data_IF_568653881326
#
_entry.id   IF_568653881326
#
_cell.length_a   1.000
_cell.length_b   1.000
_cell.length_c   1.000
_cell.angle_alpha   90.00
_cell.angle_beta   90.00
_cell.angle_gamma   90.00
#
_symmetry.space_group_name_H-M   'P 1'
#
loop_
_entity.id
_entity.type
_entity.pdbx_description
1 polymer ?
#
# COMPACT_ATOMS: atom_id res chain seq x y z
N UNK A 1 -15.49 -9.36 -79.90
CA UNK A 1 -14.02 -8.50 -79.49
C UNK A 1 -15.14 -8.07 -78.01
N UNK A 2 -14.35 -8.88 -76.75
CA UNK A 2 -14.37 -8.39 -75.31
C UNK A 2 -13.40 -9.33 -74.72
N UNK A 3 -12.47 -9.25 -73.95
CA UNK A 3 -11.69 -9.44 -73.47
C UNK A 3 -11.94 -9.86 -71.80
N UNK A 4 -11.97 -10.93 -71.57
CA UNK A 4 -12.51 -11.31 -69.54
C UNK A 4 -11.15 -10.97 -69.44
N UNK A 5 -10.54 -9.70 -68.99
CA UNK A 5 -8.94 -9.80 -67.95
C UNK A 5 -9.43 -10.59 -66.79
N UNK A 6 -8.54 -11.48 -66.45
CA UNK A 6 -8.37 -12.11 -65.47
C UNK A 6 -7.83 -11.52 -64.34
N UNK A 7 -7.60 -12.12 -63.10
CA UNK A 7 -7.31 -11.19 -62.08
C UNK A 7 -5.87 -12.00 -61.74
N UNK A 8 -4.61 -11.10 -61.80
CA UNK A 8 -3.50 -11.43 -61.19
C UNK A 8 -3.46 -11.65 -59.69
N UNK A 9 -3.54 -13.15 -59.06
CA UNK A 9 -3.41 -13.32 -58.32
C UNK A 9 -2.01 -12.63 -57.11
N UNK A 10 -2.11 -11.55 -57.08
CA UNK A 10 -0.54 -10.31 -56.61
C UNK A 10 0.12 -11.94 -55.57
N UNK A 11 1.16 -12.69 -55.63
CA UNK A 11 2.12 -13.45 -54.76
C UNK A 11 2.93 -11.89 -53.80
N UNK A 12 2.29 -12.01 -52.21
CA UNK A 12 2.83 -11.51 -51.27
C UNK A 12 4.13 -12.31 -51.11
N UNK A 13 5.42 -11.47 -51.37
CA UNK A 13 6.61 -12.38 -50.64
C UNK A 13 6.24 -12.39 -48.67
N UNK A 14 7.15 -14.16 -48.95
CA UNK A 14 7.07 -14.30 -46.97
C UNK A 14 7.48 -12.94 -46.36
N UNK A 15 8.65 -11.93 -46.86
CA UNK A 15 9.03 -11.25 -46.17
C UNK A 15 8.17 -10.27 -46.11
N UNK A 16 6.88 -9.59 -46.58
CA UNK A 16 5.67 -8.69 -46.31
C UNK A 16 5.05 -9.40 -46.05
N UNK A 17 4.88 -10.90 -45.55
CA UNK A 17 4.14 -11.25 -44.73
C UNK A 17 4.59 -11.39 -43.16
N UNK A 18 6.11 -11.36 -42.94
CA UNK A 18 6.26 -11.37 -41.74
C UNK A 18 6.39 -9.91 -40.99
N UNK A 19 6.59 -8.67 -42.13
CA UNK A 19 6.62 -7.94 -41.74
C UNK A 19 5.07 -7.24 -41.01
N UNK A 20 4.01 -7.57 -42.33
CA UNK A 20 3.01 -7.31 -41.90
C UNK A 20 2.14 -7.95 -40.31
N UNK A 21 2.74 -9.28 -40.62
CA UNK A 21 2.50 -10.17 -38.93
C UNK A 21 3.08 -9.42 -37.75
N UNK A 22 4.03 -9.22 -37.72
CA UNK A 22 5.16 -7.98 -37.26
C UNK A 22 4.59 -6.84 -36.70
N UNK A 23 4.30 -6.06 -37.16
CA UNK A 23 3.22 -4.77 -37.54
C UNK A 23 1.86 -5.11 -36.54
N UNK A 24 0.75 -5.78 -36.83
CA UNK A 24 -0.11 -6.47 -36.34
C UNK A 24 0.30 -7.03 -34.88
N UNK A 25 1.27 -7.72 -34.55
CA UNK A 25 1.64 -8.03 -33.38
C UNK A 25 1.68 -7.00 -32.40
N UNK A 26 2.61 -5.62 -32.70
CA UNK A 26 3.56 -4.84 -32.37
C UNK A 26 2.02 -3.93 -31.65
N UNK A 27 0.81 -3.79 -32.96
CA UNK A 27 -0.21 -3.01 -32.88
C UNK A 27 -1.48 -3.44 -31.85
N UNK A 28 -1.00 -4.96 -32.25
CA UNK A 28 -1.86 -5.49 -30.60
C UNK A 28 -1.38 -5.40 -29.03
N UNK A 29 -0.62 -3.66 -28.92
CA UNK A 29 0.24 -3.60 -27.51
C UNK A 29 -1.07 -4.01 -26.61
N UNK A 30 -0.80 -4.74 -25.43
CA UNK A 30 -1.17 -5.11 -24.04
C UNK A 30 -1.56 -3.57 -23.23
N UNK A 31 -1.74 -2.45 -24.05
CA UNK A 31 -1.81 -1.07 -23.23
C UNK A 31 -3.18 -1.26 -23.39
N UNK A 32 -4.03 -1.65 -21.86
CA UNK A 32 -5.36 -1.63 -21.69
C UNK A 32 -5.66 -0.38 -20.64
N UNK A 33 -5.23 1.18 -21.29
CA UNK A 33 -5.37 2.07 -20.97
C UNK A 33 -7.05 2.48 -20.44
N UNK A 34 -8.00 1.90 -20.87
CA UNK A 34 -9.34 2.25 -20.92
C UNK A 34 -9.92 1.19 -19.77
N UNK A 35 -9.16 0.18 -19.10
CA UNK A 35 -10.18 -0.46 -17.63
C UNK A 35 -9.48 0.30 -16.71
N UNK A 36 -8.37 1.13 -16.42
CA UNK A 36 -8.58 2.03 -15.54
C UNK A 36 -8.99 3.50 -15.69
N UNK A 37 -9.75 3.62 -16.92
CA UNK A 37 -10.41 5.19 -16.81
C UNK A 37 -11.52 4.88 -16.54
N UNK A 38 -12.22 3.71 -15.95
CA UNK A 38 -13.61 3.81 -15.19
C UNK A 38 -13.67 4.49 -13.51
N UNK A 39 -11.76 4.81 -13.16
CA UNK A 39 -11.99 5.22 -11.77
C UNK A 39 -11.37 6.44 -12.26
N UNK A 40 -12.82 7.75 -12.73
CA UNK A 40 -12.30 9.08 -12.87
C UNK A 40 -13.03 9.12 -11.15
N UNK A 41 -11.69 9.23 -10.79
CA UNK A 41 -12.24 9.96 -8.99
C UNK A 41 -12.73 11.16 -9.59
N UNK A 42 -13.66 11.61 -9.43
CA UNK A 42 -14.63 13.10 -9.57
C UNK A 42 -15.64 12.83 -10.67
N UNK A 43 -16.11 11.95 -11.34
CA UNK A 43 -17.20 11.89 -11.97
C UNK A 43 -18.73 11.33 -11.09
N UNK A 44 -18.69 10.72 -10.26
CA UNK A 44 -19.84 10.16 -9.48
C UNK A 44 -19.50 10.14 -7.89
N UNK A 45 -19.88 10.80 -7.21
CA UNK A 45 -19.69 10.88 -5.65
C UNK A 45 -19.62 9.10 -5.14
N UNK A 46 -18.17 8.67 -4.93
CA UNK A 46 -18.03 7.82 -4.09
C UNK A 46 -19.34 7.34 -3.32
N UNK A 47 -19.80 6.09 -3.58
CA UNK A 47 -21.01 5.90 -2.13
C UNK A 47 -20.64 5.83 -0.93
N UNK A 48 -21.40 6.86 0.06
CA UNK A 48 -20.69 7.28 1.57
C UNK A 48 -20.53 5.80 2.04
N UNK A 49 -19.47 5.78 2.59
CA UNK A 49 -19.00 4.09 3.66
C UNK A 49 -19.96 4.06 4.42
N UNK A 50 -20.09 5.13 5.08
CA UNK A 50 -20.70 5.69 6.57
C UNK A 50 -22.32 6.05 6.75
N UNK A 51 -22.90 6.09 6.75
CA UNK A 51 -24.02 6.25 7.65
C UNK A 51 -23.46 7.51 8.46
N UNK A 52 -24.85 8.60 8.42
CA UNK A 52 -24.74 9.61 9.52
C UNK A 52 -25.02 9.31 10.76
N UNK A 53 -23.85 9.62 11.65
CA UNK A 53 -24.05 9.14 12.79
C UNK A 53 -23.69 8.25 12.88
N UNK A 54 -22.94 7.71 12.22
CA UNK A 54 -22.64 5.81 12.33
C UNK A 54 -21.86 5.88 13.95
N UNK A 55 -22.57 4.57 14.56
CA UNK A 55 -22.09 3.76 15.93
C UNK A 55 -20.89 3.45 15.40
N UNK A 56 -19.74 3.64 16.32
CA UNK A 56 -18.42 3.00 17.00
C UNK A 56 -18.08 1.56 16.16
N UNK A 57 -19.39 0.38 15.91
CA UNK A 57 -19.38 -0.93 15.72
C UNK A 57 -19.34 -0.86 14.25
N UNK A 58 -20.15 -0.04 13.62
CA UNK A 58 -20.24 0.71 12.33
C UNK A 58 -19.05 1.14 11.44
N UNK A 59 -18.60 2.01 12.23
CA UNK A 59 -17.23 2.74 11.82
C UNK A 59 -15.76 1.64 11.74
N UNK A 60 -15.72 0.72 12.78
CA UNK A 60 -15.07 -0.41 13.22
C UNK A 60 -15.36 -1.59 11.97
N UNK A 61 -16.53 -1.64 11.74
CA UNK A 61 -16.72 -2.85 10.55
C UNK A 61 -16.51 -2.66 9.26
N UNK A 62 -17.29 -1.13 9.05
CA UNK A 62 -16.84 -0.93 7.53
C UNK A 62 -15.19 -0.55 7.25
N UNK A 63 -14.08 0.14 8.58
CA UNK A 63 -12.82 0.51 8.17
C UNK A 63 -12.38 -1.32 7.90
N UNK A 64 -13.19 -2.62 8.69
CA UNK A 64 -12.37 -3.63 8.42
C UNK A 64 -12.38 -4.26 7.10
N UNK A 65 -13.99 -3.88 6.70
CA UNK A 65 -14.53 -4.43 5.56
C UNK A 65 -13.14 -4.09 3.99
N UNK A 66 -13.26 -3.02 4.29
CA UNK A 66 -12.36 -2.23 3.21
C UNK A 66 -11.24 -2.65 3.53
N UNK A 67 -10.50 -2.79 4.59
CA UNK A 67 -9.74 -3.41 4.72
C UNK A 67 -8.65 -4.96 4.00
N UNK A 68 -9.79 -5.71 4.32
CA UNK A 68 -10.07 -6.82 4.36
C UNK A 68 -9.87 -7.15 2.51
N UNK A 69 -10.38 -5.93 1.69
CA UNK A 69 -10.78 -5.69 -0.13
C UNK A 69 -9.19 -5.64 -0.20
N UNK A 70 -7.96 -5.13 -0.01
CA UNK A 70 -7.20 -5.21 0.17
C UNK A 70 -5.70 -5.96 0.06
N UNK A 71 -6.00 -6.68 -1.24
CA UNK A 71 -4.78 -7.96 -0.79
C UNK A 71 -3.31 -7.79 -0.98
N UNK A 72 -2.75 -6.53 -1.96
CA UNK A 72 -1.89 -6.02 -2.10
C UNK A 72 -1.81 -4.86 -2.00
N UNK A 73 -0.68 -3.96 -1.39
CA UNK A 73 -0.67 -2.52 -2.21
C UNK A 73 0.69 -2.61 -2.59
N UNK A 74 1.22 -1.71 -3.18
CA UNK A 74 2.41 -1.00 -3.67
C UNK A 74 2.94 0.10 -4.23
N UNK A 75 3.31 0.95 -3.25
CA UNK A 75 3.82 2.44 -3.50
C UNK A 75 4.99 2.34 -4.07
N UNK A 76 5.08 2.79 -5.10
CA UNK A 76 6.39 2.36 -6.00
C UNK A 76 7.37 4.08 -5.78
N UNK A 77 6.65 4.85 -5.32
CA UNK A 77 7.47 6.10 -4.82
C UNK A 77 6.36 7.27 -3.64
N UNK A 78 7.03 6.93 -2.91
CA UNK A 78 6.87 7.59 -2.11
C UNK A 78 7.62 8.79 -0.83
N UNK A 79 7.41 9.32 0.22
CA UNK A 79 8.29 10.38 0.46
C UNK A 79 8.05 10.07 2.41
N UNK A 80 9.52 9.59 2.94
CA UNK A 80 9.47 9.57 4.02
C UNK A 80 10.09 10.93 5.09
N UNK A 81 9.34 11.22 5.48
CA UNK A 81 9.64 12.28 6.53
C UNK A 81 10.25 12.04 8.16
N UNK A 82 11.13 12.18 8.00
CA UNK A 82 11.36 12.01 9.73
C UNK A 82 11.89 13.46 10.45
N UNK A 83 12.10 14.00 11.68
CA UNK A 83 12.36 15.00 12.04
C UNK A 83 13.86 14.58 12.50
N UNK A 84 14.89 15.51 12.03
CA UNK A 84 15.89 15.66 12.17
C UNK A 84 16.88 14.78 11.09
N UNK A 85 16.53 14.08 9.98
CA UNK A 85 16.61 13.25 8.87
C UNK A 85 16.11 14.10 7.47
N UNK A 86 16.97 14.08 6.52
CA UNK A 86 16.78 14.92 5.11
C UNK A 86 15.30 14.01 4.21
N UNK A 87 14.93 14.38 3.61
CA UNK A 87 13.92 13.27 2.61
C UNK A 87 14.68 12.76 2.48
N UNK A 88 13.35 11.35 2.56
CA UNK A 88 13.82 10.26 1.90
C UNK A 88 13.10 9.94 0.91
N UNK A 89 13.44 8.97 -0.50
CA UNK A 89 12.51 8.46 -1.02
C UNK A 89 12.40 7.40 -0.47
N UNK A 90 11.36 6.79 -0.66
CA UNK A 90 10.45 5.20 -0.32
C UNK A 90 9.87 4.66 -1.26
N UNK A 91 10.28 3.20 -1.21
CA UNK A 91 9.20 2.62 -1.57
C UNK A 91 8.57 1.33 -1.10
N UNK A 92 7.25 1.08 -0.85
CA UNK A 92 6.53 0.57 -0.34
C UNK A 92 5.84 -1.03 -0.70
N UNK A 93 5.69 -1.79 -0.33
CA UNK A 93 5.08 -3.17 -0.98
C UNK A 93 4.43 -3.80 0.61
N UNK A 94 3.12 -3.77 0.55
CA UNK A 94 2.54 -4.89 1.69
C UNK A 94 1.43 -5.74 1.05
N UNK A 95 1.51 -7.03 2.11
CA UNK A 95 0.38 -7.90 1.99
C UNK A 95 0.09 -7.78 3.36
N UNK A 96 -1.45 -8.00 3.78
CA UNK A 96 -1.56 -8.13 4.84
C UNK A 96 -1.84 -9.42 5.18
N UNK A 97 -1.25 -9.89 6.39
CA UNK A 97 -1.62 -9.01 7.34
C UNK A 97 -0.06 -9.05 8.12
N UNK A 98 0.94 -9.46 7.29
CA UNK A 98 2.32 -9.06 7.96
C UNK A 98 3.08 -8.96 6.81
N UNK A 99 3.30 -9.33 5.54
CA UNK A 99 4.17 -9.36 4.98
C UNK A 99 4.38 -7.70 4.11
N UNK A 100 5.19 -6.95 4.84
CA UNK A 100 5.13 -5.78 4.58
C UNK A 100 7.05 -5.58 4.01
N UNK A 101 7.63 -4.67 3.45
CA UNK A 101 8.68 -3.91 3.06
C UNK A 101 9.00 -2.57 2.36
N UNK A 102 9.59 -1.76 3.53
CA UNK A 102 9.58 -0.04 3.20
C UNK A 102 11.21 -0.05 3.27
N UNK A 103 11.74 0.20 1.62
CA UNK A 103 13.12 0.47 1.67
C UNK A 103 12.99 2.61 1.52
N UNK A 104 14.32 2.59 2.26
CA UNK A 104 14.10 4.22 2.08
C UNK A 104 15.60 4.87 1.57
N UNK A 105 15.46 5.86 0.68
CA UNK A 105 17.06 6.04 0.48
C UNK A 105 17.11 7.68 -0.20
N UNK A 106 18.58 8.55 0.14
CA UNK A 106 18.45 9.46 -0.76
C UNK A 106 18.98 9.31 -1.43
N UNK A 107 19.25 10.30 -2.68
CA UNK A 107 19.90 10.86 -3.82
C UNK A 107 21.19 10.55 -4.00
N UNK A 108 21.95 10.86 -2.36
CA UNK A 108 23.14 11.26 -2.48
C UNK A 108 23.82 10.51 -1.96
N UNK A 109 23.41 10.09 -0.77
CA UNK A 109 23.93 9.00 0.04
C UNK A 109 23.45 7.60 0.05
N UNK A 110 22.57 7.37 -0.65
CA UNK A 110 22.10 5.81 -1.13
C UNK A 110 20.91 5.43 -0.33
N UNK A 111 20.64 4.44 -0.02
CA UNK A 111 20.06 3.32 1.32
C UNK A 111 20.28 3.75 2.62
N UNK A 112 18.95 4.14 3.21
CA UNK A 112 19.06 4.72 4.66
C UNK A 112 18.85 3.50 5.55
N UNK A 113 17.65 3.06 5.18
CA UNK A 113 16.46 2.32 5.99
C UNK A 113 16.11 1.68 5.10
N UNK A 114 15.86 0.31 5.77
CA UNK A 114 15.22 -0.81 5.03
C UNK A 114 14.57 -1.30 6.79
N UNK A 115 13.27 -1.14 6.54
CA UNK A 115 12.63 -2.08 7.76
C UNK A 115 12.01 -3.29 6.29
N UNK A 116 11.36 -4.58 7.05
CA UNK A 116 10.54 -5.49 6.46
C UNK A 116 10.22 -6.75 7.48
N UNK A 117 9.09 -7.19 6.87
CA UNK A 117 8.59 -8.61 8.00
C UNK A 117 7.80 -9.27 6.58
N UNK A 118 8.23 -10.71 6.78
CA UNK A 118 7.45 -11.74 6.41
C UNK A 118 6.33 -12.59 7.76
N UNK A 119 6.45 -13.73 6.94
CA UNK A 119 5.88 -15.00 8.22
C UNK A 119 6.30 -15.06 9.12
N UNK A 120 7.63 -15.05 9.02
CA UNK A 120 8.41 -15.73 10.21
C UNK A 120 9.44 -14.02 11.22
N UNK A 121 10.04 -13.33 10.40
CA UNK A 121 10.74 -12.62 10.70
C UNK A 121 10.23 -11.40 10.44
N UNK A 122 10.71 -10.45 11.29
CA UNK A 122 10.60 -8.38 11.26
C UNK A 122 12.38 -8.64 11.34
N UNK A 123 12.31 -7.58 9.99
CA UNK A 123 13.74 -6.94 9.98
C UNK A 123 14.03 -5.79 9.96
N UNK A 124 15.03 -5.15 10.42
CA UNK A 124 15.06 -3.12 10.44
C UNK A 124 17.04 -3.29 10.16
N UNK A 125 17.14 -2.43 9.17
CA UNK A 125 18.52 -1.93 9.26
C UNK A 125 18.65 -0.30 8.89
N UNK A 126 19.16 0.39 9.61
CA UNK A 126 19.56 2.05 9.90
C UNK A 126 20.72 2.21 9.69
N UNK A 127 21.21 2.89 8.42
CA UNK A 127 22.22 3.34 8.40
C UNK A 127 23.14 4.56 9.38
N UNK A 128 22.23 5.72 9.62
CA UNK A 128 22.25 6.88 10.36
C UNK A 128 22.54 6.20 12.15
N UNK A 129 22.52 5.11 12.21
CA UNK A 129 22.77 4.67 13.75
C UNK A 129 23.98 4.35 13.80
N UNK A 130 24.71 5.20 14.78
CA UNK A 130 26.54 4.46 14.71
C UNK A 130 26.41 3.47 15.51
N UNK A 131 27.43 2.40 15.87
CA UNK A 131 27.45 2.00 14.63
C UNK A 131 26.26 1.74 13.25
N UNK A 132 26.24 1.62 12.50
CA UNK A 132 25.10 0.65 11.48
C UNK A 132 24.62 -0.79 12.36
N UNK A 133 22.95 -0.40 12.20
CA UNK A 133 22.48 -1.53 13.08
C UNK A 133 21.44 -2.33 12.20
N UNK A 134 21.70 -3.55 12.02
CA UNK A 134 20.85 -4.27 11.23
C UNK A 134 20.23 -5.33 12.41
N UNK A 135 18.69 -5.42 12.88
CA UNK A 135 18.14 -5.81 13.99
C UNK A 135 17.15 -6.98 12.95
N UNK A 136 17.00 -8.03 13.58
CA UNK A 136 16.00 -9.35 13.06
C UNK A 136 15.71 -10.20 14.51
N UNK A 137 14.08 -10.09 14.33
CA UNK A 137 13.38 -11.17 15.79
C UNK A 137 12.21 -11.67 14.87
N UNK A 138 11.91 -12.58 15.47
CA UNK A 138 10.97 -13.68 15.34
C UNK A 138 9.70 -12.76 15.56
N UNK A 139 8.33 -12.59 15.42
CA UNK A 139 7.36 -11.90 15.43
C UNK A 139 7.06 -12.13 17.16
N UNK A 140 6.69 -13.51 17.41
CA UNK A 140 6.61 -13.96 18.75
C UNK A 140 7.51 -13.05 19.76
N UNK A 141 8.88 -13.00 19.67
CA UNK A 141 9.83 -12.69 20.43
C UNK A 141 10.03 -10.40 19.95
N UNK A 142 8.91 -10.00 19.41
CA UNK A 142 9.54 -8.81 19.13
C UNK A 142 9.53 -7.80 20.35
N UNK A 143 8.94 -8.11 21.15
CA UNK A 143 8.43 -7.20 22.79
C UNK A 143 9.79 -6.97 22.95
N UNK A 144 10.59 -8.53 23.06
CA UNK A 144 11.89 -8.76 23.81
C UNK A 144 13.25 -8.09 22.61
N UNK A 145 12.98 -7.79 21.70
CA UNK A 145 13.94 -7.57 20.41
C UNK A 145 15.00 -6.36 20.33
N UNK A 146 16.14 -6.53 20.17
CA UNK A 146 16.55 -4.95 19.86
C UNK A 146 16.15 -4.26 19.08
N UNK A 147 15.08 -4.48 18.01
CA UNK A 147 14.28 -4.02 16.94
C UNK A 147 13.44 -2.85 17.42
N UNK A 148 12.40 -3.68 18.65
CA UNK A 148 11.84 -2.94 19.70
C UNK A 148 12.63 -1.72 20.38
N UNK A 149 13.13 -1.62 20.41
CA UNK A 149 14.46 -0.46 20.84
C UNK A 149 14.76 0.57 20.35
N UNK A 150 14.81 0.46 18.91
CA UNK A 150 15.06 0.86 17.65
C UNK A 150 14.19 1.50 16.99
N UNK A 151 12.91 1.10 16.72
CA UNK A 151 11.47 1.95 16.56
C UNK A 151 10.62 1.74 17.42
N UNK A 152 10.13 2.48 17.63
CA UNK A 152 8.77 3.16 18.62
C UNK A 152 7.28 2.62 18.40
N UNK A 153 7.25 2.08 16.96
CA UNK A 153 6.19 1.42 16.19
C UNK A 153 6.22 0.01 16.36
N UNK A 154 5.12 -0.79 16.70
CA UNK A 154 5.29 -2.41 16.91
C UNK A 154 5.24 -2.79 15.23
N UNK A 155 5.85 -3.87 15.03
CA UNK A 155 5.83 -4.81 13.77
C UNK A 155 4.73 -5.03 13.33
N UNK A 156 3.69 -5.76 14.16
CA UNK A 156 2.45 -5.54 13.32
C UNK A 156 1.53 -4.54 13.30
N UNK A 157 1.83 -3.37 13.40
CA UNK A 157 1.47 -2.10 12.75
C UNK A 157 2.11 -1.72 11.39
N UNK A 158 2.80 -2.20 11.18
CA UNK A 158 3.26 -1.99 9.56
C UNK A 158 1.89 -1.40 8.56
N UNK A 159 1.08 -2.46 7.91
CA UNK A 159 0.33 -2.29 6.95
C UNK A 159 -0.48 -0.89 7.59
N UNK A 160 -0.70 -0.74 9.17
CA UNK A 160 -2.03 -0.22 9.67
C UNK A 160 -1.23 1.59 9.30
N UNK A 161 0.10 1.96 9.20
CA UNK A 161 0.64 3.11 8.53
C UNK A 161 0.05 3.40 7.16
N UNK A 162 -0.19 2.55 6.76
CA UNK A 162 -0.82 2.55 5.31
C UNK A 162 -1.96 2.76 5.38
N UNK A 163 -3.07 2.90 6.38
CA UNK A 163 -4.24 2.98 6.59
C UNK A 163 -5.34 1.39 6.33
N UNK A 164 -4.26 0.57 6.42
CA UNK A 164 -4.94 -0.41 6.73
C UNK A 164 -5.18 -1.29 8.09
N UNK A 165 -5.78 -0.63 8.62
CA UNK A 165 -6.16 -0.37 9.74
C UNK A 165 -7.10 -1.57 10.76
N UNK A 166 -6.50 -2.45 11.49
CA UNK A 166 -7.37 -3.25 12.30
C UNK A 166 -7.48 -3.00 13.51
N UNK A 167 -8.87 -2.87 13.90
CA UNK A 167 -9.22 -2.65 15.24
C UNK A 167 -9.36 -3.98 15.96
N UNK A 168 -8.82 -4.60 17.26
CA UNK A 168 -8.51 -5.66 17.99
C UNK A 168 -9.52 -5.80 18.74
N UNK A 169 -10.54 -6.68 18.47
CA UNK A 169 -11.84 -7.14 19.90
C UNK A 169 -11.11 -7.10 21.12
N UNK A 170 -10.11 -7.60 21.43
CA UNK A 170 -9.54 -7.45 22.60
C UNK A 170 -8.56 -5.79 23.10
N UNK A 171 -8.63 -4.97 22.29
CA UNK A 171 -7.93 -3.66 22.82
C UNK A 171 -9.54 -2.92 23.37
N UNK A 172 -9.62 -1.73 24.08
CA UNK A 172 -10.89 -0.96 24.33
C UNK A 172 -10.91 0.26 23.04
N UNK A 173 -11.83 0.34 22.95
CA UNK A 173 -12.56 1.55 21.50
C UNK A 173 -13.38 2.20 22.33
N UNK A 174 -13.08 3.67 22.20
CA UNK A 174 -13.97 4.71 22.06
C UNK A 174 -14.40 5.70 20.65
N UNK A 175 -15.51 6.04 20.96
CA UNK A 175 -16.10 7.12 20.04
C UNK A 175 -17.31 6.60 19.06
N UNK A 176 -17.45 6.96 17.78
CA UNK A 176 -16.48 7.86 17.37
C UNK A 176 -16.89 9.25 17.56
N UNK A 177 -15.45 9.94 17.69
CA UNK A 177 -15.10 11.25 18.35
C UNK A 177 -15.66 12.50 16.56
N UNK A 178 -16.15 13.45 16.30
CA UNK A 178 -16.54 13.71 15.36
C UNK A 178 -15.35 15.03 15.74
N UNK A 179 -14.86 15.23 14.72
CA UNK A 179 -13.27 16.51 14.40
C UNK A 179 -13.73 17.15 13.16
N UNK A 180 -12.79 18.55 13.16
CA UNK A 180 -12.82 19.58 11.72
C UNK A 180 -12.57 18.34 10.65
N UNK A 181 -13.12 19.24 9.48
CA UNK A 181 -13.64 18.84 8.30
C UNK A 181 -13.93 17.13 8.10
N UNK A 182 -15.18 17.64 8.89
CA UNK A 182 -16.01 15.83 8.87
C UNK A 182 -15.13 15.01 8.81
N UNK A 183 -14.00 14.56 9.41
CA UNK A 183 -13.38 13.34 9.99
C UNK A 183 -13.86 13.06 11.48
N UNK A 184 -13.87 11.78 11.22
CA UNK A 184 -14.04 10.83 12.70
C UNK A 184 -12.88 10.60 13.23
N UNK A 185 -12.94 10.39 14.93
CA UNK A 185 -11.17 9.79 15.33
C UNK A 185 -12.11 8.73 15.97
N UNK A 186 -11.43 7.69 16.29
CA UNK A 186 -11.53 6.66 17.30
C UNK A 186 -10.26 6.30 17.99
N UNK A 187 -10.95 6.04 19.25
CA UNK A 187 -9.59 6.26 20.32
C UNK A 187 -9.56 4.65 20.92
N UNK A 188 -8.32 4.12 20.79
CA UNK A 188 -7.71 2.86 21.34
C UNK A 188 -7.49 2.99 22.34
N UNK A 189 -7.37 2.20 23.66
CA UNK A 189 -6.64 2.02 24.55
C UNK A 189 -5.96 0.01 24.16
N UNK A 190 -4.75 0.25 24.17
CA UNK A 190 -4.12 -1.35 23.73
C UNK A 190 -3.16 -1.68 25.08
N UNK A 191 -3.57 -2.84 25.72
CA UNK A 191 -2.69 -3.91 26.33
C UNK A 191 -1.66 -3.89 25.98
N UNK A 192 -0.28 -3.49 26.70
CA UNK A 192 1.19 -3.90 26.02
C UNK A 192 1.92 -4.67 27.23
N UNK A 193 3.07 -5.26 27.54
CA UNK A 193 3.54 -5.35 28.29
C UNK A 193 4.08 -4.03 28.58
N UNK A 194 5.09 -3.22 28.88
CA UNK A 194 5.64 -2.01 28.95
C UNK A 194 4.23 -1.01 29.05
N UNK A 195 2.80 -1.06 29.46
CA UNK A 195 2.16 -0.33 29.84
C UNK A 195 1.13 -0.02 28.36
N UNK A 196 0.17 0.67 28.78
CA UNK A 196 -1.03 1.20 28.27
C UNK A 196 -0.75 1.95 26.90
N UNK A 197 -0.91 1.76 25.83
CA UNK A 197 -0.74 2.54 24.66
C UNK A 197 -1.92 3.26 23.91
N UNK A 198 -1.66 4.35 23.96
CA UNK A 198 -3.24 5.04 23.35
C UNK A 198 -3.20 5.12 22.01
N UNK A 199 -3.66 4.70 21.09
CA UNK A 199 -3.92 5.13 19.83
C UNK A 199 -4.91 5.76 19.21
N UNK A 200 -4.52 6.78 18.41
CA UNK A 200 -6.00 7.52 17.94
C UNK A 200 -5.88 7.64 15.86
N UNK A 201 -6.85 7.28 15.71
CA UNK A 201 -7.15 6.64 14.31
C UNK A 201 -8.49 7.85 13.98
N UNK A 202 -7.42 8.48 12.66
CA UNK A 202 -8.79 9.53 12.19
C UNK A 202 -8.78 8.96 10.64
N UNK A 203 -10.08 9.08 10.69
CA UNK A 203 -10.87 8.52 9.37
C UNK A 203 -11.59 9.59 8.64
N UNK A 204 -11.95 9.37 7.16
CA UNK A 204 -12.79 10.42 6.58
C UNK A 204 -13.82 10.10 7.25
N UNK A 205 -14.93 10.89 7.31
CA UNK A 205 -16.35 10.25 8.10
C UNK A 205 -16.93 10.24 6.78
N UNK A 206 -16.74 9.99 5.39
CA UNK A 206 -17.47 9.81 3.48
C UNK A 206 -16.86 9.13 2.94
N UNK A 207 -15.63 8.30 3.56
CA UNK A 207 -15.00 7.61 2.05
C UNK A 207 -14.28 6.30 3.22
#
# INVERSE_FOLDING_TARGET
MSAHHAPRRATVSRGVALLLLVAVVSSSGASCPRVLRGYQIGAMPLPRALPVGATLEQVMATVHDNTARVRSLMVPQAVLLVPGVPRLSARVACEPPRRFRLQAQTAITGPELDIGSNDDLFWLWLRQHKPPVIAFCAHDKYAQSNARRLLPIRADWMPELLGLVQFRPEDAHDGPFPVADGRIEIRSRIAAPDGDLFKSTLLDGTT
#
